data_IF_267929110932
#
_entry.id   IF_267929110932
#
_cell.length_a   1.000
_cell.length_b   1.000
_cell.length_c   1.000
_cell.angle_alpha   90.00
_cell.angle_beta   90.00
_cell.angle_gamma   90.00
#
_symmetry.space_group_name_H-M   'P 1'
#
loop_
_entity.id
_entity.type
_entity.pdbx_description
1 polymer ?
#
# COMPACT_ATOMS: atom_id res chain seq x y z
N UNK A 1 -11.24 -26.43 -14.17
CA UNK A 1 -10.29 -26.58 -15.70
C UNK A 1 -10.52 -25.36 -16.44
N UNK A 2 -9.44 -24.32 -16.46
CA UNK A 2 -10.02 -22.67 -16.91
C UNK A 2 -9.13 -22.82 -18.32
N UNK A 3 -10.12 -22.59 -19.14
CA UNK A 3 -9.80 -22.20 -20.73
C UNK A 3 -8.98 -21.21 -20.83
N UNK A 4 -7.78 -21.39 -20.88
CA UNK A 4 -7.23 -19.84 -20.56
C UNK A 4 -7.20 -19.34 -22.11
N UNK A 5 -7.32 -20.06 -23.73
CA UNK A 5 -6.72 -19.61 -24.76
C UNK A 5 -7.04 -20.74 -25.70
N UNK A 6 -7.61 -19.99 -26.95
CA UNK A 6 -7.06 -21.10 -28.04
C UNK A 6 -6.24 -20.56 -29.26
N UNK A 7 -5.47 -20.94 -29.26
CA UNK A 7 -4.32 -20.60 -30.34
C UNK A 7 -4.03 -21.11 -31.54
N UNK A 8 -3.88 -20.27 -32.58
CA UNK A 8 -3.50 -20.96 -33.99
C UNK A 8 -2.16 -21.31 -33.69
N UNK A 9 -1.40 -21.68 -34.96
CA UNK A 9 0.33 -22.33 -35.09
C UNK A 9 0.93 -21.10 -35.26
N UNK A 10 0.60 -20.22 -35.79
CA UNK A 10 0.93 -18.80 -36.21
C UNK A 10 1.50 -17.73 -35.29
N UNK A 11 0.52 -17.73 -34.29
CA UNK A 11 -0.18 -17.16 -33.23
C UNK A 11 0.55 -17.22 -32.09
N UNK A 12 0.99 -19.19 -31.75
CA UNK A 12 2.04 -19.82 -30.78
C UNK A 12 3.61 -19.75 -31.31
N UNK A 13 3.72 -19.97 -32.50
CA UNK A 13 5.13 -19.42 -33.10
C UNK A 13 5.51 -18.49 -32.46
N UNK A 14 4.78 -17.26 -32.98
CA UNK A 14 5.24 -15.84 -32.47
C UNK A 14 5.35 -15.52 -31.03
N UNK A 15 3.87 -15.63 -30.17
CA UNK A 15 3.79 -16.08 -28.49
C UNK A 15 5.20 -16.17 -28.30
N UNK A 16 5.59 -17.78 -28.63
CA UNK A 16 6.37 -18.22 -28.09
C UNK A 16 8.12 -17.93 -28.46
N UNK A 17 8.40 -17.23 -29.72
CA UNK A 17 9.12 -16.54 -30.10
C UNK A 17 10.24 -18.10 -30.91
N UNK A 18 9.57 -19.01 -30.99
CA UNK A 18 10.02 -19.88 -31.79
C UNK A 18 9.79 -19.98 -33.10
N UNK A 19 10.91 -21.16 -33.83
CA UNK A 19 10.92 -21.62 -35.13
C UNK A 19 9.49 -22.52 -35.41
N UNK A 20 8.50 -22.61 -36.52
CA UNK A 20 8.03 -23.40 -36.99
C UNK A 20 8.28 -25.50 -36.83
N UNK A 21 9.55 -25.06 -37.39
CA UNK A 21 10.37 -26.28 -37.25
C UNK A 21 10.76 -26.73 -35.52
N UNK A 22 11.11 -25.47 -34.72
CA UNK A 22 11.23 -26.22 -32.91
C UNK A 22 9.54 -26.23 -32.60
N UNK A 23 8.53 -25.57 -33.07
CA UNK A 23 7.57 -26.10 -32.58
C UNK A 23 7.03 -27.73 -32.70
N UNK A 24 7.41 -27.46 -34.41
CA UNK A 24 7.05 -28.96 -34.70
C UNK A 24 7.77 -30.45 -34.07
N UNK A 25 9.52 -29.56 -33.77
CA UNK A 25 10.41 -30.93 -33.11
C UNK A 25 9.73 -31.10 -31.97
N UNK A 26 9.36 -30.07 -31.17
CA UNK A 26 8.67 -30.30 -29.65
C UNK A 26 7.15 -30.90 -29.81
N UNK A 27 6.39 -30.80 -30.69
CA UNK A 27 5.09 -32.22 -31.08
C UNK A 27 5.22 -33.33 -30.65
N UNK A 28 6.47 -33.76 -31.37
CA UNK A 28 7.06 -35.24 -30.71
C UNK A 28 7.38 -35.44 -29.68
N UNK A 29 8.26 -34.80 -28.67
CA UNK A 29 8.49 -34.43 -27.59
C UNK A 29 7.45 -34.57 -26.20
N UNK A 30 6.32 -33.34 -26.44
CA UNK A 30 5.46 -32.94 -25.71
C UNK A 30 4.41 -34.38 -25.58
N UNK A 31 3.85 -34.91 -26.89
CA UNK A 31 3.57 -36.82 -26.53
C UNK A 31 3.72 -37.47 -25.44
N UNK A 32 5.38 -37.33 -25.65
CA UNK A 32 5.87 -38.39 -24.68
C UNK A 32 6.48 -37.84 -23.64
N UNK A 33 6.73 -36.87 -23.45
CA UNK A 33 7.29 -35.63 -22.38
C UNK A 33 6.17 -35.14 -21.24
N UNK A 34 5.36 -35.51 -20.66
CA UNK A 34 4.86 -34.52 -19.13
C UNK A 34 5.59 -33.29 -18.57
N UNK A 35 5.42 -31.94 -19.36
CA UNK A 35 5.62 -30.71 -18.80
C UNK A 35 4.76 -30.98 -17.55
N UNK A 36 5.35 -30.50 -16.27
CA UNK A 36 4.52 -31.30 -14.83
C UNK A 36 3.32 -30.61 -14.58
N UNK A 37 3.34 -29.11 -15.42
CA UNK A 37 2.27 -27.93 -14.72
C UNK A 37 1.50 -27.76 -16.40
N UNK A 38 1.66 -28.29 -17.56
CA UNK A 38 0.47 -28.30 -18.54
C UNK A 38 0.50 -28.89 -19.20
N UNK A 39 -0.74 -29.75 -19.50
CA UNK A 39 -1.27 -30.54 -21.41
C UNK A 39 -1.49 -29.66 -21.95
N UNK A 40 -1.64 -30.13 -23.38
CA UNK A 40 -1.83 -29.58 -24.72
C UNK A 40 -2.70 -30.70 -25.43
N UNK A 41 -4.21 -29.73 -25.73
CA UNK A 41 -4.68 -31.08 -26.45
C UNK A 41 -5.16 -29.53 -28.21
N UNK A 42 -5.27 -31.11 -28.67
CA UNK A 42 -5.32 -30.08 -30.28
C UNK A 42 -6.68 -30.44 -31.14
N UNK A 43 -7.37 -29.82 -31.25
CA UNK A 43 -8.94 -30.43 -32.54
C UNK A 43 -7.75 -29.91 -33.90
N UNK A 44 -7.85 -31.30 -34.62
CA UNK A 44 -7.40 -31.91 -36.03
C UNK A 44 -7.87 -31.12 -36.70
N UNK A 45 -9.12 -30.91 -37.13
CA UNK A 45 -10.44 -30.43 -37.78
C UNK A 45 -10.00 -28.98 -38.16
N UNK A 46 -10.45 -28.12 -36.78
CA UNK A 46 -9.64 -26.53 -37.05
C UNK A 46 -8.52 -26.48 -36.30
N UNK A 47 -7.69 -27.04 -36.24
CA UNK A 47 -6.13 -26.73 -36.33
C UNK A 47 -5.93 -25.61 -35.02
N UNK A 48 -6.71 -25.72 -34.17
CA UNK A 48 -6.53 -24.74 -32.53
C UNK A 48 -5.78 -25.52 -31.69
N UNK A 49 -4.95 -24.74 -31.06
CA UNK A 49 -4.31 -26.07 -29.71
C UNK A 49 -5.40 -25.21 -28.38
N UNK A 50 -5.45 -25.56 -27.54
CA UNK A 50 -5.95 -25.15 -25.96
C UNK A 50 -5.09 -26.03 -24.99
N UNK A 51 -4.79 -25.04 -24.21
CA UNK A 51 -3.70 -25.17 -23.10
C UNK A 51 -4.05 -25.14 -21.86
N UNK A 52 -4.34 -26.56 -21.11
CA UNK A 52 -4.44 -26.65 -20.20
C UNK A 52 -3.64 -26.57 -18.80
N UNK A 53 -3.60 -25.78 -17.85
CA UNK A 53 -3.16 -25.84 -16.97
C UNK A 53 -3.75 -26.77 -15.82
N UNK A 54 -2.72 -27.28 -15.20
CA UNK A 54 -2.99 -28.53 -14.57
C UNK A 54 -2.93 -28.06 -12.63
N UNK A 55 -3.01 -26.72 -12.25
CA UNK A 55 -3.03 -26.22 -11.02
C UNK A 55 -4.03 -24.65 -11.46
N UNK A 56 -4.95 -24.59 -10.95
CA UNK A 56 -6.03 -24.11 -11.00
C UNK A 56 -5.25 -22.85 -9.59
N UNK A 57 -4.49 -22.12 -10.42
CA UNK A 57 -3.75 -20.79 -9.84
C UNK A 57 -5.08 -19.83 -9.81
N UNK A 58 -5.64 -19.61 -8.69
CA UNK A 58 -6.55 -18.17 -8.61
C UNK A 58 -5.45 -17.16 -9.27
N UNK A 59 -6.18 -16.27 -9.95
CA UNK A 59 -5.66 -15.13 -10.78
C UNK A 59 -4.79 -14.19 -8.97
N UNK A 60 -5.54 -14.05 -7.82
CA UNK A 60 -4.82 -13.73 -6.54
C UNK A 60 -4.02 -14.82 -6.18
N UNK A 61 -3.50 -15.81 -6.30
CA UNK A 61 -2.08 -16.47 -6.16
C UNK A 61 -1.33 -16.09 -6.95
N UNK A 62 -1.41 -15.67 -8.42
CA UNK A 62 -0.69 -14.97 -9.37
C UNK A 62 0.25 -13.92 -8.68
N UNK A 63 -0.96 -13.67 -8.53
CA UNK A 63 -0.69 -11.36 -8.00
C UNK A 63 -0.02 -11.75 -6.57
N UNK A 64 -0.41 -12.84 -5.79
CA UNK A 64 0.61 -12.69 -4.62
C UNK A 64 2.07 -13.18 -5.10
N UNK A 65 2.67 -14.02 -5.86
CA UNK A 65 3.45 -14.27 -5.67
C UNK A 65 4.11 -13.58 -6.53
N UNK A 66 3.74 -12.51 -7.35
CA UNK A 66 4.54 -11.68 -8.03
C UNK A 66 4.85 -10.47 -7.44
N UNK A 67 3.44 -10.12 -6.40
CA UNK A 67 4.04 -8.82 -5.39
C UNK A 67 5.23 -9.37 -4.33
N UNK A 68 5.45 -10.88 -3.64
CA UNK A 68 6.92 -10.78 -3.05
C UNK A 68 7.89 -11.02 -4.22
N UNK A 69 7.90 -11.47 -4.93
CA UNK A 69 8.95 -11.17 -5.93
C UNK A 69 9.69 -9.70 -5.94
N UNK A 70 8.57 -8.93 -6.50
CA UNK A 70 8.76 -7.20 -6.18
C UNK A 70 9.20 -6.47 -4.95
N UNK A 71 8.77 -7.28 -4.10
CA UNK A 71 9.66 -6.84 -2.68
C UNK A 71 10.83 -7.07 -2.30
N UNK A 72 11.23 -8.22 -2.40
CA UNK A 72 12.25 -8.66 -3.02
C UNK A 72 13.55 -7.88 -3.86
N UNK A 73 12.77 -7.91 -5.25
CA UNK A 73 13.70 -7.17 -5.93
C UNK A 73 13.56 -5.33 -5.63
N UNK A 74 12.99 -5.11 -4.75
CA UNK A 74 12.79 -3.56 -4.56
C UNK A 74 13.78 -3.27 -3.51
N UNK A 75 13.55 -4.14 -2.12
CA UNK A 75 13.88 -3.90 -0.87
C UNK A 75 15.48 -5.13 -0.79
N UNK A 76 16.39 -4.92 -0.44
CA UNK A 76 17.37 -5.64 0.55
C UNK A 76 16.72 -6.02 1.74
N UNK A 77 16.04 -5.65 2.13
CA UNK A 77 15.78 -5.80 3.48
C UNK A 77 14.62 -7.22 3.58
N UNK A 78 15.49 -8.09 4.55
CA UNK A 78 14.45 -9.15 4.71
C UNK A 78 13.17 -9.09 5.65
N UNK A 79 12.51 -8.83 5.53
CA UNK A 79 10.89 -8.66 5.92
C UNK A 79 9.93 -9.12 5.70
N UNK A 80 9.74 -10.20 6.00
CA UNK A 80 8.46 -10.95 5.88
C UNK A 80 7.30 -10.88 5.94
N UNK A 81 6.06 -10.97 4.89
CA UNK A 81 4.72 -10.53 5.06
C UNK A 81 4.25 -11.88 5.46
N UNK A 82 3.70 -12.06 6.35
CA UNK A 82 3.02 -13.33 7.09
C UNK A 82 1.78 -13.87 5.64
N UNK A 83 0.38 -12.88 5.35
CA UNK A 83 -0.43 -12.80 4.69
C UNK A 83 -0.12 -12.09 3.28
N UNK A 84 0.49 -12.51 2.12
CA UNK A 84 0.74 -11.47 0.84
C UNK A 84 -0.41 -10.98 0.68
N UNK A 85 -1.57 -11.83 0.38
CA UNK A 85 -2.93 -10.94 0.11
C UNK A 85 -3.53 -9.65 0.58
N UNK A 86 -3.46 -9.91 1.54
CA UNK A 86 -3.36 -8.84 2.71
C UNK A 86 -2.92 -7.96 2.67
N UNK A 87 -1.54 -7.96 2.76
CA UNK A 87 -0.41 -6.82 2.36
C UNK A 87 -0.68 -5.96 0.84
N UNK A 88 -0.72 -6.72 -0.06
CA UNK A 88 -1.51 -6.48 -1.33
C UNK A 88 -2.27 -5.67 -1.39
N UNK A 89 -3.38 -6.50 -1.20
CA UNK A 89 -4.79 -5.57 -0.69
C UNK A 89 -4.88 -4.12 -0.23
N UNK A 90 -3.83 -3.80 0.95
CA UNK A 90 -3.18 -2.95 1.85
C UNK A 90 -2.34 -2.18 0.60
N UNK A 91 -1.62 -2.03 0.13
CA UNK A 91 -1.18 -1.56 -0.66
C UNK A 91 -1.67 -0.87 -1.93
N UNK A 92 -2.72 -1.50 -2.56
CA UNK A 92 -3.40 -1.16 -3.48
C UNK A 92 -4.40 -0.28 -2.73
N UNK A 93 -4.92 -0.36 -1.75
CA UNK A 93 -6.18 0.73 -1.39
C UNK A 93 -4.69 2.08 -1.11
N UNK A 94 -3.84 1.99 -0.25
CA UNK A 94 -2.76 2.79 0.11
C UNK A 94 -2.24 3.72 -1.49
N UNK A 95 -2.20 3.13 -2.63
CA UNK A 95 -1.41 3.90 -3.55
C UNK A 95 -2.63 4.31 -4.58
N UNK A 96 -4.45 3.80 -4.47
CA UNK A 96 -5.13 5.15 -5.04
C UNK A 96 -5.64 5.63 -4.05
N UNK A 97 -6.29 5.47 -2.64
CA UNK A 97 -6.99 6.55 -2.33
C UNK A 97 -6.64 7.29 -1.51
N UNK A 98 -4.78 7.39 -0.88
CA UNK A 98 -4.05 7.94 -0.13
C UNK A 98 -4.59 8.53 1.57
N UNK A 99 -5.59 7.46 1.66
CA UNK A 99 -5.94 7.31 2.83
C UNK A 99 -5.02 7.12 3.38
N UNK A 100 -4.70 7.98 5.02
CA UNK A 100 -3.92 7.67 6.11
C UNK A 100 -4.61 7.19 7.10
N UNK A 101 -6.07 7.37 7.51
CA UNK A 101 -6.68 6.92 8.63
C UNK A 101 -6.72 5.32 8.89
N UNK A 102 -6.10 4.88 9.65
CA UNK A 102 -6.50 3.10 9.63
C UNK A 102 -7.84 3.11 10.26
N UNK A 103 -8.97 3.65 10.28
CA UNK A 103 -10.31 3.08 10.24
C UNK A 103 -10.84 3.27 8.93
N UNK A 104 -10.50 4.64 8.17
CA UNK A 104 -11.11 4.50 6.97
C UNK A 104 -10.78 3.18 5.87
N UNK A 105 -9.47 3.24 5.85
CA UNK A 105 -8.27 2.18 5.53
C UNK A 105 -8.92 0.84 6.00
N UNK A 106 -9.46 0.42 6.81
CA UNK A 106 -10.10 -0.49 7.79
C UNK A 106 -11.52 -0.78 7.31
N UNK A 107 -12.40 0.28 6.43
CA UNK A 107 -13.79 0.16 5.84
C UNK A 107 -13.28 -0.46 4.31
N UNK A 108 -12.21 0.19 3.97
CA UNK A 108 -11.71 -0.35 2.27
C UNK A 108 -11.13 -1.47 1.98
N UNK A 109 -10.30 -1.90 3.12
CA UNK A 109 -9.20 -3.15 2.98
C UNK A 109 -9.96 -4.19 3.47
N UNK A 110 -11.29 -4.18 4.32
CA UNK A 110 -12.13 -5.00 4.94
C UNK A 110 -11.38 -5.70 6.26
N UNK A 111 -10.10 -5.42 6.35
CA UNK A 111 -8.75 -5.30 7.56
C UNK A 111 -9.21 -4.27 8.51
N UNK A 112 -8.62 -5.56 9.66
CA UNK A 112 -8.74 -4.36 10.77
C UNK A 112 -7.57 -3.72 11.27
N UNK A 113 -7.85 -2.69 11.73
CA UNK A 113 -7.25 -1.07 12.10
C UNK A 113 -5.91 -1.91 12.71
N UNK A 114 -5.53 -2.58 13.52
CA UNK A 114 -4.73 -3.67 13.68
C UNK A 114 -3.45 -4.43 12.90
N UNK A 115 -4.27 -4.84 12.15
CA UNK A 115 -3.15 -5.49 11.23
C UNK A 115 -3.19 -4.60 10.04
N UNK A 116 -3.86 -3.43 9.40
CA UNK A 116 -3.57 -2.18 8.33
C UNK A 116 -2.32 -1.78 9.09
N UNK A 117 -2.42 -1.48 10.59
CA UNK A 117 -1.09 -0.60 11.31
C UNK A 117 0.24 -1.66 11.45
N UNK A 118 0.01 -3.40 11.49
CA UNK A 118 1.16 -4.06 11.09
C UNK A 118 1.71 -4.08 9.94
N UNK A 119 1.01 -3.89 8.94
CA UNK A 119 1.56 -4.31 7.71
C UNK A 119 2.12 -2.96 7.03
N UNK A 120 1.75 -1.65 7.25
CA UNK A 120 1.67 0.24 7.09
C UNK A 120 3.33 -0.05 7.69
N UNK A 121 3.29 -0.58 8.93
CA UNK A 121 5.18 -0.58 9.77
C UNK A 121 5.95 -1.51 8.72
N UNK A 122 5.40 -2.74 8.19
CA UNK A 122 6.32 -3.39 7.56
C UNK A 122 6.84 -2.68 6.00
N UNK A 123 5.82 -1.76 5.68
CA UNK A 123 6.07 -1.30 4.31
C UNK A 123 7.12 0.40 4.53
N UNK A 124 6.85 1.03 5.51
CA UNK A 124 8.02 1.63 6.25
C UNK A 124 9.37 1.34 6.28
N UNK A 125 9.32 -0.09 7.22
CA UNK A 125 10.58 -0.76 7.23
C UNK A 125 11.25 -1.02 5.59
N UNK A 126 10.34 -1.41 4.60
CA UNK A 126 10.66 -1.90 3.10
C UNK A 126 10.95 -0.51 2.68
N UNK A 127 10.97 0.86 3.37
CA UNK A 127 11.34 1.82 2.16
C UNK A 127 10.55 2.35 1.41
N UNK A 128 9.17 1.62 1.32
CA UNK A 128 8.12 2.01 0.25
C UNK A 128 7.15 2.85 0.43
N UNK A 129 7.14 3.03 1.98
CA UNK A 129 6.04 4.28 2.30
C UNK A 129 7.02 5.02 3.06
N UNK A 130 6.82 6.89 3.20
CA UNK A 130 7.41 7.75 3.95
C UNK A 130 7.50 7.77 5.15
N UNK A 131 8.74 7.49 5.80
CA UNK A 131 8.47 7.38 7.17
C UNK A 131 8.42 8.76 8.23
N UNK A 132 8.61 9.93 7.41
CA UNK A 132 8.86 10.99 8.70
C UNK A 132 7.66 12.06 8.29
N UNK A 133 6.65 11.93 7.55
CA UNK A 133 5.78 13.29 7.97
C UNK A 133 4.48 12.77 7.83
N UNK A 134 3.30 13.26 8.67
CA UNK A 134 1.92 13.42 9.37
C UNK A 134 1.26 14.09 8.75
N UNK A 135 0.18 13.32 8.86
CA UNK A 135 -1.28 14.38 8.88
C UNK A 135 -1.06 14.18 10.24
N UNK A 136 -2.30 15.96 10.71
CA UNK A 136 -2.81 16.21 11.75
C UNK A 136 -4.37 16.11 11.73
N UNK A 137 -5.21 15.73 12.48
CA UNK A 137 -6.42 15.85 12.82
C UNK A 137 -6.97 16.36 14.23
N UNK A 138 -8.00 17.48 13.91
CA UNK A 138 -8.60 17.21 15.02
C UNK A 138 -10.03 16.52 15.18
N UNK A 139 -9.90 15.80 16.86
CA UNK A 139 -10.58 14.85 17.09
C UNK A 139 -12.39 15.27 17.82
N UNK A 140 -13.30 15.45 17.93
CA UNK A 140 -14.44 15.69 18.36
C UNK A 140 -14.66 14.43 19.26
N UNK A 141 -14.73 15.03 20.65
CA UNK A 141 -14.57 13.84 21.81
C UNK A 141 -15.80 13.26 22.10
N UNK A 142 -16.98 13.96 21.78
CA UNK A 142 -18.35 13.16 22.00
C UNK A 142 -18.72 12.36 20.56
N UNK A 143 -18.01 12.77 19.51
CA UNK A 143 -18.72 12.00 18.28
C UNK A 143 -17.70 11.30 17.33
N UNK A 144 -16.58 11.29 18.28
CA UNK A 144 -15.12 11.23 17.85
C UNK A 144 -14.68 10.88 15.99
N UNK A 145 -15.07 12.28 15.61
CA UNK A 145 -14.84 12.63 14.31
C UNK A 145 -13.96 13.03 13.97
N UNK A 146 -13.11 12.84 13.24
CA UNK A 146 -11.74 13.33 12.49
C UNK A 146 -11.22 13.72 11.28
N UNK A 147 -11.15 15.29 11.52
CA UNK A 147 -11.32 16.53 10.61
C UNK A 147 -9.45 16.47 10.27
N UNK A 148 -8.99 16.58 9.11
CA UNK A 148 -7.76 16.78 8.52
C UNK A 148 -7.60 18.17 9.02
N UNK A 149 -6.72 18.90 9.53
CA UNK A 149 -6.18 20.06 9.83
C UNK A 149 -5.04 20.65 8.45
N UNK A 150 -5.43 21.98 7.90
CA UNK A 150 -4.71 22.40 7.17
C UNK A 150 -3.55 23.22 7.61
N UNK A 151 -2.28 23.46 6.89
CA UNK A 151 -1.17 24.02 7.40
C UNK A 151 -1.18 25.10 7.79
N UNK A 152 -2.44 26.23 7.64
CA UNK A 152 -2.56 27.49 8.67
C UNK A 152 -3.19 27.04 10.09
N UNK A 153 -3.98 26.45 10.36
CA UNK A 153 -4.29 25.89 11.28
C UNK A 153 -3.48 24.89 12.61
N UNK A 154 -2.81 24.44 11.49
CA UNK A 154 -1.58 23.74 12.39
C UNK A 154 -0.86 24.70 12.94
N UNK A 155 -0.36 25.64 12.54
CA UNK A 155 0.61 26.81 12.43
C UNK A 155 -0.02 27.67 13.70
N UNK A 156 -1.49 28.28 13.46
CA UNK A 156 -2.32 28.64 14.89
C UNK A 156 -1.92 28.39 15.67
N UNK A 157 -2.40 26.78 15.74
CA UNK A 157 -2.25 25.82 17.02
C UNK A 157 -0.83 25.76 17.40
N UNK A 158 -0.03 25.70 16.91
CA UNK A 158 1.70 25.34 17.27
C UNK A 158 1.72 26.76 18.04
N UNK A 159 1.54 28.01 17.43
CA UNK A 159 1.60 29.43 17.68
C UNK A 159 1.31 29.55 19.06
N UNK A 160 -0.49 28.94 19.37
CA UNK A 160 -1.23 29.13 20.48
C UNK A 160 -0.15 28.24 21.46
N UNK A 161 -0.20 27.15 21.34
CA UNK A 161 0.37 25.96 22.34
C UNK A 161 2.19 26.98 22.85
N UNK A 162 2.71 27.32 21.84
CA UNK A 162 3.99 27.93 22.24
C UNK A 162 3.74 29.11 22.90
N UNK A 163 2.43 30.37 22.83
CA UNK A 163 2.60 31.19 23.75
C UNK A 163 1.95 30.89 25.23
N UNK A 164 1.08 29.79 25.12
CA UNK A 164 0.63 28.90 26.67
C UNK A 164 1.52 28.25 27.42
N UNK A 165 3.01 28.22 26.58
CA UNK A 165 3.96 26.90 27.36
C UNK A 165 4.97 28.18 28.04
N UNK A 166 5.19 28.99 27.33
CA UNK A 166 6.33 30.06 27.73
C UNK A 166 5.64 30.74 28.40
N UNK A 167 4.21 31.22 28.90
CA UNK A 167 3.42 31.50 30.02
C UNK A 167 3.38 30.81 31.35
N UNK A 168 3.49 29.84 31.33
CA UNK A 168 3.79 28.44 32.46
C UNK A 168 5.24 28.39 32.68
N UNK A 169 6.13 28.88 31.97
CA UNK A 169 7.74 28.90 31.78
C UNK A 169 7.65 29.90 33.09
N UNK A 170 7.38 31.69 32.61
CA UNK A 170 7.12 32.20 33.50
C UNK A 170 6.73 32.35 34.58
N UNK A 171 5.95 31.65 34.69
CA UNK A 171 5.05 30.92 36.05
C UNK A 171 5.51 30.54 36.66
N UNK A 172 6.30 29.64 36.61
CA UNK A 172 6.73 28.55 37.27
C UNK A 172 8.66 29.08 37.47
N UNK A 173 8.72 29.95 37.00
CA UNK A 173 10.07 30.32 36.78
C UNK A 173 11.33 29.26 36.36
N UNK A 174 10.64 28.62 35.04
CA UNK A 174 12.02 27.64 34.43
C UNK A 174 13.15 27.93 34.34
N UNK A 175 13.88 28.33 34.94
CA UNK A 175 15.40 28.62 34.01
C UNK A 175 15.86 28.06 32.97
N UNK A 176 16.28 29.03 31.75
CA UNK A 176 16.48 28.07 30.58
C UNK A 176 18.21 27.68 30.05
N UNK A 177 18.79 27.80 31.41
CA UNK A 177 20.50 27.61 31.97
C UNK A 177 20.58 25.88 32.18
N UNK A 178 19.28 25.78 32.70
CA UNK A 178 19.35 24.79 33.81
C UNK A 178 17.90 24.45 34.39
N UNK A 179 16.96 24.07 32.79
CA UNK A 179 15.57 23.44 33.51
C UNK A 179 15.23 22.56 34.39
N UNK A 180 14.64 23.11 35.22
CA UNK A 180 13.82 21.76 36.01
C UNK A 180 13.52 20.64 35.61
N UNK A 181 13.36 19.39 34.99
CA UNK A 181 12.84 19.06 34.21
C UNK A 181 11.23 18.42 34.14
N UNK A 182 11.28 18.36 35.90
CA UNK A 182 9.72 18.16 36.13
C UNK A 182 8.83 19.52 36.47
N UNK A 183 9.13 20.46 36.50
CA UNK A 183 8.45 21.78 35.62
C UNK A 183 7.98 22.13 34.72
N UNK A 184 9.42 21.85 33.69
CA UNK A 184 9.03 21.93 32.46
C UNK A 184 7.90 20.45 31.78
N UNK A 185 8.43 19.71 32.51
CA UNK A 185 6.91 18.68 31.95
C UNK A 185 5.81 19.61 32.47
N UNK A 186 5.74 19.60 33.61
CA UNK A 186 4.29 20.42 34.28
C UNK A 186 4.38 21.52 32.98
N UNK A 187 5.05 22.65 32.81
CA UNK A 187 4.66 23.54 31.47
C UNK A 187 3.98 23.03 30.52
N UNK A 188 4.74 22.02 29.50
CA UNK A 188 4.33 21.63 28.61
C UNK A 188 2.42 20.75 29.02
N UNK A 189 2.35 19.97 29.60
CA UNK A 189 1.11 19.75 30.32
C UNK A 189 -0.16 20.47 30.65
N UNK A 190 0.47 21.78 31.29
CA UNK A 190 -0.70 22.75 31.13
C UNK A 190 -0.91 23.70 29.64
N UNK A 191 -0.20 23.68 28.83
CA UNK A 191 0.03 24.19 27.52
C UNK A 191 -0.91 23.50 26.69
N UNK A 192 -0.58 22.21 26.87
CA UNK A 192 -1.52 21.02 26.19
C UNK A 192 -3.23 20.76 26.58
N UNK A 193 -3.06 21.23 27.55
CA UNK A 193 -4.40 21.17 28.00
C UNK A 193 -5.28 22.45 28.23
N UNK A 194 -4.63 23.34 28.07
CA UNK A 194 -5.27 24.92 27.29
C UNK A 194 -5.42 25.15 25.72
N UNK A 195 -4.37 24.08 24.87
CA UNK A 195 -4.57 24.11 23.60
C UNK A 195 -5.61 23.11 23.30
N UNK A 196 -6.04 22.00 24.03
CA UNK A 196 -7.08 20.94 23.71
C UNK A 196 -8.31 21.61 23.90
N UNK A 197 -8.65 22.58 25.39
CA UNK A 197 -9.63 23.26 26.28
C UNK A 197 -10.61 24.24 24.47
N UNK A 198 -9.51 25.00 23.98
CA UNK A 198 -9.53 25.92 22.69
C UNK A 198 -9.80 25.27 21.47
N UNK A 199 -9.08 24.34 20.90
CA UNK A 199 -8.48 23.79 19.20
C UNK A 199 -9.42 22.35 19.53
N UNK A 200 -9.32 21.90 20.58
CA UNK A 200 -10.00 20.15 20.76
C UNK A 200 -9.09 19.16 20.79
N UNK A 201 -8.99 18.25 20.45
CA UNK A 201 -8.11 16.88 20.81
C UNK A 201 -7.51 16.86 19.38
N UNK A 202 -5.90 17.03 19.24
CA UNK A 202 -5.30 17.16 18.52
C UNK A 202 -4.69 15.87 18.09
N UNK A 203 -4.57 14.70 16.89
CA UNK A 203 -3.97 13.30 16.70
C UNK A 203 -2.98 13.79 15.55
N UNK A 204 -2.02 13.26 15.54
CA UNK A 204 -0.71 13.04 14.74
C UNK A 204 -0.85 11.62 13.69
N UNK A 205 -1.32 11.65 12.71
CA UNK A 205 -1.29 10.22 12.25
C UNK A 205 -0.21 10.04 10.99
N UNK A 206 0.53 8.78 11.16
CA UNK A 206 1.64 8.81 10.26
C UNK A 206 0.84 8.70 8.91
N UNK A 207 1.49 9.47 7.78
CA UNK A 207 1.14 9.51 6.41
C UNK A 207 1.68 7.89 5.70
N UNK A 208 1.01 7.61 4.99
CA UNK A 208 1.14 6.12 4.24
C UNK A 208 1.34 6.81 2.70
N UNK A 209 1.96 7.59 2.27
CA UNK A 209 1.78 7.68 1.21
C UNK A 209 3.40 6.75 0.38
N UNK A 210 2.98 6.84 -0.65
CA UNK A 210 4.23 5.59 -1.45
C UNK A 210 5.41 7.03 -1.53
N UNK A 211 6.55 6.19 -0.99
CA UNK A 211 7.87 6.76 -2.07
C UNK A 211 7.65 6.74 -3.32
N UNK A 212 8.18 8.24 -4.34
CA UNK A 212 8.08 8.21 -5.56
C UNK A 212 8.68 7.08 -6.42
N UNK A 213 10.07 6.06 -5.96
CA UNK A 213 10.63 5.12 -6.31
C UNK A 213 9.89 3.98 -6.40
N UNK A 214 8.79 3.86 -4.60
CA UNK A 214 7.92 3.06 -4.88
C UNK A 214 6.59 2.94 -5.76
N UNK A 215 6.57 4.18 -6.32
CA UNK A 215 5.03 4.60 -6.79
C UNK A 215 5.61 4.05 -8.63
N UNK A 216 6.73 4.53 -8.89
CA UNK A 216 7.59 4.10 -10.15
C UNK A 216 7.59 2.66 -10.12
N UNK A 217 8.16 2.12 -9.60
CA UNK A 217 8.31 0.26 -9.10
C UNK A 217 6.73 -0.47 -9.15
N UNK A 218 6.53 0.02 -8.29
CA UNK A 218 4.57 -0.92 -7.81
C UNK A 218 3.44 -0.26 -8.69
N UNK A 219 3.59 0.63 -9.30
CA UNK A 219 2.36 1.58 -9.82
C UNK A 219 1.89 0.80 -10.75
N UNK A 220 2.36 0.26 -11.94
CA UNK A 220 1.96 -0.23 -12.63
C UNK A 220 0.96 -1.91 -12.62
N UNK A 221 1.81 -2.65 -12.07
CA UNK A 221 1.55 -3.60 -10.99
C UNK A 221 -0.05 -3.68 -10.06
N UNK A 222 0.70 -2.42 -8.94
CA UNK A 222 -0.69 -2.10 -8.37
C UNK A 222 -2.29 -1.64 -9.07
N UNK A 223 -1.96 -0.96 -10.36
CA UNK A 223 -3.36 -0.74 -11.30
C UNK A 223 -4.01 -1.99 -11.67
N UNK A 224 -3.25 -2.86 -12.25
CA UNK A 224 -3.22 -4.53 -12.72
C UNK A 224 -3.98 -5.07 -11.76
N UNK A 225 -3.76 -5.09 -10.70
CA UNK A 225 -3.83 -5.93 -9.47
C UNK A 225 -5.46 -5.11 -9.18
N UNK A 226 -5.65 -3.82 -9.21
CA UNK A 226 -7.16 -3.37 -8.82
C UNK A 226 -8.02 -3.93 -9.89
N UNK A 227 -7.50 -3.95 -10.79
CA UNK A 227 -8.19 -4.31 -12.51
C UNK A 227 -8.84 -5.80 -12.02
N UNK A 228 -7.98 -6.46 -11.81
CA UNK A 228 -7.73 -7.89 -11.84
C UNK A 228 -8.67 -8.45 -10.54
N UNK A 229 -8.75 -7.62 -9.27
CA UNK A 229 -9.42 -8.37 -8.11
C UNK A 229 -10.55 -7.31 -8.18
N UNK A 230 -10.79 -6.51 -9.20
CA UNK A 230 -12.52 -6.23 -9.15
C UNK A 230 -12.19 -5.15 -7.87
N UNK A 231 -11.75 -4.20 -7.55
CA UNK A 231 -11.23 -3.80 -6.33
C UNK A 231 -11.80 -2.50 -6.60
N UNK A 232 -11.98 -1.60 -7.42
CA UNK A 232 -12.71 -0.51 -8.46
C UNK A 232 -12.13 0.83 -7.80
N UNK A 233 -11.28 0.70 -6.87
CA UNK A 233 -10.43 2.31 -6.59
C UNK A 233 -10.20 2.87 -7.79
N UNK A 234 -10.71 4.32 -8.03
CA UNK A 234 -10.78 5.18 -8.87
C UNK A 234 -9.32 5.94 -8.93
N UNK A 235 -8.57 6.33 -9.35
CA UNK A 235 -7.11 7.05 -9.31
C UNK A 235 -7.64 8.41 -9.09
N UNK A 236 -7.23 9.13 -7.99
CA UNK A 236 -7.50 10.61 -8.08
C UNK A 236 -6.66 11.46 -9.29
N UNK A 237 -7.40 11.93 -10.23
CA UNK A 237 -6.59 12.76 -11.01
C UNK A 237 -6.56 13.98 -10.52
N UNK A 238 -4.70 13.91 -10.17
CA UNK A 238 -4.54 15.37 -9.68
C UNK A 238 -4.48 16.56 -10.99
N UNK A 239 -5.66 16.71 -12.05
CA UNK A 239 -5.15 18.05 -12.65
C UNK A 239 -4.43 19.00 -12.61
N UNK A 240 -3.79 18.75 -12.83
CA UNK A 240 -2.28 20.03 -12.66
C UNK A 240 -3.11 21.21 -13.78
N UNK A 241 -3.63 22.37 -13.10
CA UNK A 241 -3.66 23.44 -14.16
C UNK A 241 -2.58 24.07 -14.15
N UNK A 242 -2.27 24.34 -15.73
CA UNK A 242 -0.98 25.17 -16.01
C UNK A 242 -1.59 26.25 -15.92
#
# INVERSE_FOLDING_TARGET
MLELKTYTDDELIEALGISPSTLKSKRKVTEERRLKDYEWSRDKKAKLYTIHSYKEQTVENVLCSTFETMINGFSPKDVSLKNTEKALKILVALYFTKENLPSRLSETTEETTKEISRYVKKFQLLDILVSDQYDYYSVDEKTFRWTLLRDEERRNITSFWGKEFYKWIDKLNVSAVDPDEDKLKLCKQKASYETVKVHGFIRKVSKKDLTDEAKEYFGPFLRYTNEQLSLMFEEEMVVTVD
#
